data_IF_456794441603
#
_entry.id   IF_456794441603
#
_cell.length_a   1.000
_cell.length_b   1.000
_cell.length_c   1.000
_cell.angle_alpha   90.00
_cell.angle_beta   90.00
_cell.angle_gamma   90.00
#
_symmetry.space_group_name_H-M   'P 1'
#
loop_
_entity.id
_entity.type
_entity.pdbx_description
1 polymer ?
#
# COMPACT_ATOMS: atom_id res chain seq x y z
N UNK A 1 12.28 10.74 -15.80
CA UNK A 1 12.53 9.39 -16.14
C UNK A 1 11.78 8.85 -15.43
N UNK A 2 10.76 8.45 -15.48
CA UNK A 2 9.81 6.64 -15.11
C UNK A 2 10.31 5.53 -14.94
N UNK A 3 10.58 5.05 -13.97
CA UNK A 3 11.09 3.91 -13.23
C UNK A 3 10.55 2.58 -13.72
N UNK A 4 11.45 1.81 -14.55
CA UNK A 4 10.82 0.80 -15.43
C UNK A 4 9.81 0.08 -14.50
N UNK A 5 9.77 -0.43 -13.67
CA UNK A 5 8.41 -0.73 -12.81
C UNK A 5 7.34 0.11 -13.34
N UNK A 6 7.16 0.93 -13.08
CA UNK A 6 6.18 2.07 -12.97
C UNK A 6 5.15 1.63 -15.06
N UNK A 7 6.44 1.84 -15.79
CA UNK A 7 6.26 1.63 -17.51
C UNK A 7 5.29 -0.09 -16.94
N UNK A 8 6.26 -0.97 -16.41
CA UNK A 8 5.65 -2.58 -16.27
C UNK A 8 4.05 -2.43 -15.80
N UNK A 9 3.52 -1.97 -15.08
CA UNK A 9 2.23 -1.73 -14.16
C UNK A 9 1.60 -1.04 -15.53
N UNK A 10 1.98 0.48 -16.49
CA UNK A 10 0.79 0.47 -17.44
C UNK A 10 1.01 -0.24 -18.57
N UNK A 11 1.96 -1.45 -18.82
CA UNK A 11 1.79 -2.09 -19.78
C UNK A 11 1.24 -3.72 -19.31
N UNK A 12 0.99 -3.70 -18.13
CA UNK A 12 0.48 -5.64 -17.64
C UNK A 12 -1.04 -4.91 -17.95
N UNK A 13 -2.00 -4.02 -17.85
CA UNK A 13 -3.03 -3.49 -18.14
C UNK A 13 -3.35 -4.08 -19.57
N UNK A 14 -2.76 -4.48 -20.55
CA UNK A 14 -2.50 -4.61 -22.22
C UNK A 14 -1.42 -5.91 -22.58
N UNK A 15 -1.21 -6.98 -21.97
CA UNK A 15 -0.46 -7.93 -22.25
C UNK A 15 -1.19 -9.39 -21.31
N UNK A 16 -1.89 -9.85 -22.01
CA UNK A 16 -2.99 -11.02 -22.15
C UNK A 16 -1.67 -11.98 -23.06
N UNK A 17 -1.17 -13.16 -22.10
CA UNK A 17 -0.67 -14.08 -22.48
C UNK A 17 -1.22 -14.68 -24.17
N UNK A 18 -0.13 -14.70 -25.15
CA UNK A 18 -0.41 -15.59 -26.33
C UNK A 18 0.77 -16.33 -25.93
N UNK A 19 0.62 -18.12 -25.16
CA UNK A 19 1.59 -18.99 -25.44
C UNK A 19 0.97 -20.17 -24.90
N UNK A 20 0.00 -21.66 -25.66
CA UNK A 20 0.59 -22.68 -25.16
C UNK A 20 -1.05 -23.51 -24.73
N UNK A 21 -1.71 -23.73 -25.60
CA UNK A 21 -2.70 -24.72 -25.45
C UNK A 21 -3.17 -25.36 -24.40
N UNK A 22 -4.03 -24.50 -23.91
CA UNK A 22 -5.44 -25.48 -23.10
C UNK A 22 -6.78 -25.35 -23.27
N UNK A 23 -7.66 -26.17 -23.46
CA UNK A 23 -9.06 -25.37 -23.63
C UNK A 23 -9.91 -25.39 -22.55
N UNK A 24 -9.73 -23.81 -22.52
CA UNK A 24 -10.41 -22.91 -21.47
C UNK A 24 -11.58 -22.18 -21.93
N UNK A 25 -12.57 -22.72 -21.62
CA UNK A 25 -13.45 -21.23 -22.08
C UNK A 25 -12.94 -20.00 -21.65
N UNK A 26 -12.94 -19.07 -21.87
CA UNK A 26 -13.64 -17.89 -21.69
C UNK A 26 -13.51 -17.10 -20.09
N UNK A 27 -12.80 -17.46 -19.45
CA UNK A 27 -12.60 -16.76 -17.91
C UNK A 27 -11.94 -15.33 -18.06
N UNK A 28 -12.62 -14.46 -18.43
CA UNK A 28 -12.11 -12.49 -18.30
C UNK A 28 -10.99 -12.96 -16.81
N UNK A 29 -10.10 -12.43 -16.96
CA UNK A 29 -9.31 -12.02 -16.06
C UNK A 29 -9.98 -11.72 -14.56
N UNK A 30 -9.78 -12.58 -13.52
CA UNK A 30 -11.11 -11.51 -12.33
C UNK A 30 -10.50 -10.26 -11.76
N UNK A 31 -11.46 -9.20 -11.84
CA UNK A 31 -11.02 -8.06 -11.33
C UNK A 31 -11.70 -8.20 -10.35
N UNK A 32 -10.40 -7.54 -8.96
CA UNK A 32 -10.85 -6.92 -7.83
C UNK A 32 -11.05 -5.17 -7.45
N UNK A 33 -12.05 -5.38 -7.35
CA UNK A 33 -12.58 -3.71 -6.52
C UNK A 33 -12.31 -3.55 -5.21
N UNK A 34 -11.17 -2.41 -4.97
CA UNK A 34 -11.08 -2.50 -3.63
C UNK A 34 -11.83 -0.86 -3.15
N UNK A 35 -12.35 -0.67 -2.63
CA UNK A 35 -13.12 0.77 -2.04
C UNK A 35 -13.27 0.92 -0.56
N UNK A 36 -13.48 2.09 -0.18
CA UNK A 36 -14.12 2.42 0.84
C UNK A 36 -15.24 4.01 0.88
N UNK A 37 -15.58 4.49 1.64
CA UNK A 37 -16.80 5.01 1.50
C UNK A 37 -16.55 6.55 0.95
N UNK A 38 -15.43 6.63 0.70
CA UNK A 38 -15.54 7.81 -0.19
C UNK A 38 -14.33 7.99 -1.40
N UNK A 39 -13.34 6.75 -1.50
CA UNK A 39 -12.39 6.36 -2.39
C UNK A 39 -11.05 6.72 -2.47
N UNK A 40 -11.42 7.82 -1.36
CA UNK A 40 -10.24 8.65 -1.41
C UNK A 40 -9.08 8.50 -0.61
N UNK A 41 -8.58 7.81 0.67
CA UNK A 41 -7.97 7.79 1.68
C UNK A 41 -7.58 6.12 2.09
N UNK A 42 -8.66 5.92 2.93
CA UNK A 42 -8.11 4.17 3.03
C UNK A 42 -7.87 2.82 2.12
N UNK A 43 -9.05 3.02 1.14
CA UNK A 43 -8.73 2.23 0.23
C UNK A 43 -7.57 2.36 -1.12
N UNK A 44 -7.10 3.96 -1.14
CA UNK A 44 -6.17 4.13 -1.62
C UNK A 44 -4.53 4.11 -1.27
N UNK A 45 -4.15 3.66 0.05
CA UNK A 45 -3.89 3.25 0.86
C UNK A 45 -3.54 2.10 1.22
N UNK A 46 -4.32 1.19 0.66
CA UNK A 46 -4.30 -0.34 0.61
C UNK A 46 -3.30 -0.49 -0.41
N UNK A 47 -4.48 0.20 -1.81
CA UNK A 47 -3.33 -0.39 -3.24
C UNK A 47 -2.48 0.17 -3.17
N UNK A 48 -1.47 1.18 -2.69
CA UNK A 48 -0.32 1.76 -2.52
C UNK A 48 0.39 1.12 -1.61
N UNK A 49 0.45 0.56 -0.69
CA UNK A 49 1.14 -0.70 0.13
C UNK A 49 1.22 -1.70 -0.71
N UNK A 50 0.21 -2.02 -1.77
CA UNK A 50 0.13 -3.67 -2.27
C UNK A 50 1.04 -3.45 -3.75
N UNK A 51 0.80 -2.44 -4.11
CA UNK A 51 1.55 -2.30 -5.46
C UNK A 51 3.27 -1.76 -4.95
N UNK A 52 3.36 -1.39 -4.03
CA UNK A 52 5.44 -0.89 -3.24
C UNK A 52 5.48 -2.40 -2.72
N UNK A 53 4.80 -3.16 -2.24
CA UNK A 53 4.89 -4.96 -2.11
C UNK A 53 5.58 -5.42 -3.33
N UNK A 54 4.06 -5.47 -4.23
CA UNK A 54 4.16 -6.16 -5.02
C UNK A 54 5.42 -5.83 -6.48
N UNK A 55 5.74 -4.60 -6.62
CA UNK A 55 6.42 -4.31 -7.54
C UNK A 55 7.63 -3.89 -7.43
N UNK A 56 8.20 -3.47 -5.73
CA UNK A 56 9.24 -3.24 -5.17
C UNK A 56 9.51 -1.90 -5.78
N UNK A 57 7.81 -0.96 -5.47
CA UNK A 57 8.28 0.71 -5.80
C UNK A 57 8.44 1.11 -4.40
N UNK A 58 8.95 2.52 -5.02
CA UNK A 58 9.78 3.90 -3.79
C UNK A 58 8.18 4.30 -3.51
N UNK A 59 7.90 4.75 -2.41
CA UNK A 59 6.43 5.67 -1.99
C UNK A 59 6.64 6.68 -2.93
N UNK A 60 7.03 7.31 -3.33
CA UNK A 60 7.67 8.54 -4.49
C UNK A 60 6.56 8.30 -5.51
N UNK A 61 6.97 7.11 -6.05
CA UNK A 61 6.83 6.42 -7.22
C UNK A 61 5.45 6.19 -7.56
N UNK A 62 5.19 5.36 -6.49
CA UNK A 62 3.52 5.06 -5.90
C UNK A 62 2.87 6.14 -6.12
N UNK A 63 2.83 7.08 -5.33
CA UNK A 63 2.01 8.25 -5.29
C UNK A 63 2.16 9.43 -6.09
N UNK A 64 3.35 9.41 -7.29
CA UNK A 64 3.06 9.73 -7.90
C UNK A 64 2.36 9.40 -9.38
N UNK A 65 2.18 8.15 -9.16
CA UNK A 65 1.45 6.96 -10.26
C UNK A 65 -0.25 6.93 -9.88
N UNK A 66 -0.45 6.83 -9.06
CA UNK A 66 -1.76 7.59 -8.04
C UNK A 66 -1.94 8.44 -8.02
N UNK A 67 -1.53 9.23 -8.28
CA UNK A 67 -1.94 11.08 -8.66
C UNK A 67 -2.26 11.08 -10.35
N UNK A 68 -1.40 10.29 -10.86
CA UNK A 68 -2.10 10.68 -12.38
C UNK A 68 -3.69 10.13 -12.58
N UNK A 69 -4.16 9.10 -11.38
CA UNK A 69 -5.28 8.36 -11.47
C UNK A 69 -6.71 9.22 -10.90
N UNK A 70 -5.98 9.43 -9.92
CA UNK A 70 -7.14 10.32 -8.44
C UNK A 70 -6.17 11.44 -8.13
N UNK A 71 -7.14 12.27 -8.06
CA UNK A 71 -7.12 13.42 -7.09
C UNK A 71 -6.06 12.73 -5.36
N UNK A 72 -5.48 12.58 -4.99
CA UNK A 72 -4.83 12.13 -4.01
C UNK A 72 -4.34 13.49 -2.82
N UNK A 73 -4.46 13.14 -1.33
CA UNK A 73 -3.34 14.16 -0.70
C UNK A 73 -3.17 13.10 0.73
N UNK A 74 -2.66 12.60 0.92
CA UNK A 74 -2.01 11.17 2.02
C UNK A 74 -2.18 12.41 3.16
N UNK A 75 -2.60 12.40 4.09
CA UNK A 75 -2.29 13.01 5.49
C UNK A 75 -0.96 12.24 6.05
N UNK A 76 -0.45 13.06 6.77
CA UNK A 76 1.03 12.45 7.47
C UNK A 76 0.91 11.81 7.97
N UNK A 77 -0.20 11.04 8.60
CA UNK A 77 -0.08 9.78 9.25
C UNK A 77 -0.51 8.38 8.46
N UNK A 78 -0.57 8.58 6.99
CA UNK A 78 -0.86 7.91 5.62
C UNK A 78 0.50 7.75 5.31
N UNK A 79 1.35 8.66 5.50
CA UNK A 79 2.65 9.20 4.75
C UNK A 79 3.73 8.38 5.35
N UNK A 80 3.75 8.23 6.68
CA UNK A 80 4.27 7.88 7.84
C UNK A 80 4.59 6.41 7.77
N UNK A 81 3.15 5.79 7.56
CA UNK A 81 2.51 4.59 7.70
C UNK A 81 3.25 3.84 6.43
N UNK A 82 3.58 4.40 5.28
CA UNK A 82 4.49 3.75 4.40
C UNK A 82 5.21 3.99 3.98
N UNK A 83 6.35 5.00 4.90
CA UNK A 83 7.55 4.65 4.76
C UNK A 83 8.28 3.80 5.53
N UNK A 84 7.29 3.39 6.74
CA UNK A 84 7.85 2.76 7.75
C UNK A 84 7.72 1.24 6.69
N UNK A 85 6.58 1.21 6.03
CA UNK A 85 6.50 0.20 5.28
C UNK A 85 7.25 -0.21 4.47
N UNK A 86 8.22 0.99 3.68
CA UNK A 86 8.64 0.49 2.57
C UNK A 86 10.42 -0.13 3.77
N UNK A 87 10.43 0.90 4.73
CA UNK A 87 11.82 0.52 5.51
C UNK A 87 11.73 -0.63 6.01
N UNK A 88 11.00 -1.38 6.57
CA UNK A 88 10.85 -2.63 7.10
C UNK A 88 10.66 -3.62 5.93
N UNK A 89 11.18 -3.77 4.81
CA UNK A 89 11.07 -4.24 3.15
C UNK A 89 9.53 -4.63 3.42
N UNK A 90 8.52 -4.14 3.60
CA UNK A 90 6.94 -5.31 3.62
C UNK A 90 7.14 -6.11 4.70
N UNK A 91 7.85 -6.24 5.39
CA UNK A 91 7.81 -7.69 6.73
C UNK A 91 7.48 -6.92 8.08
N UNK A 92 6.61 -6.72 8.97
CA UNK A 92 6.19 -5.84 9.68
C UNK A 92 7.36 -6.96 11.29
N UNK A 93 7.43 -7.67 11.38
CA UNK A 93 7.54 -8.82 12.28
C UNK A 93 8.95 -9.63 12.56
N UNK A 94 9.93 -9.75 13.37
CA UNK A 94 10.92 -10.39 12.69
C UNK A 94 10.65 -11.99 12.67
N UNK A 95 9.59 -12.62 13.60
CA UNK A 95 9.62 -13.66 13.91
C UNK A 95 7.80 -14.24 12.87
N UNK A 96 7.29 -15.16 12.80
CA UNK A 96 6.32 -15.71 11.81
C UNK A 96 5.57 -15.76 13.08
N UNK A 97 5.79 -15.86 14.22
CA UNK A 97 4.26 -15.61 15.57
C UNK A 97 3.77 -14.77 16.06
N UNK A 98 4.49 -13.23 15.31
CA UNK A 98 3.83 -11.88 15.35
C UNK A 98 4.22 -11.43 16.69
N UNK A 99 5.05 -11.38 17.17
CA UNK A 99 5.36 -11.38 18.68
C UNK A 99 6.22 -9.90 18.62
N UNK A 100 7.23 -10.37 17.69
CA UNK A 100 8.66 -9.04 18.04
C UNK A 100 8.15 -8.03 16.91
N UNK A 101 7.94 -6.61 16.98
CA UNK A 101 7.58 -6.00 15.69
C UNK A 101 8.94 -5.31 15.38
N UNK A 102 8.93 -5.20 14.03
CA UNK A 102 10.49 -4.14 13.35
C UNK A 102 10.43 -3.07 14.53
N UNK A 103 11.75 -2.74 14.81
CA UNK A 103 11.83 -1.32 15.82
C UNK A 103 11.05 -0.43 15.00
N UNK A 104 11.00 -0.14 13.53
CA UNK A 104 10.76 0.88 13.04
C UNK A 104 8.99 1.22 13.03
N UNK A 105 8.64 -0.17 12.86
CA UNK A 105 7.24 -0.19 13.41
C UNK A 105 6.61 -0.37 14.69
N UNK A 106 7.56 -0.79 15.50
CA UNK A 106 8.00 -0.79 16.89
C UNK A 106 7.80 0.58 17.85
N UNK A 107 8.17 1.56 17.55
CA UNK A 107 8.48 2.86 17.68
C UNK A 107 7.04 3.64 17.15
N UNK A 108 6.42 3.67 15.70
CA UNK A 108 5.12 3.85 15.65
C UNK A 108 4.03 3.34 16.57
N UNK A 109 4.07 1.96 16.68
CA UNK A 109 2.94 1.87 17.65
C UNK A 109 3.03 2.41 19.41
N UNK A 110 4.08 2.88 19.69
CA UNK A 110 4.67 3.59 21.21
C UNK A 110 4.04 4.66 20.56
N UNK A 111 4.35 5.31 19.64
CA UNK A 111 3.96 6.79 19.66
C UNK A 111 1.97 7.31 19.31
N UNK A 112 1.73 6.12 18.79
CA UNK A 112 0.32 6.28 18.48
C UNK A 112 -0.22 6.05 19.74
N UNK A 113 0.28 5.16 20.39
CA UNK A 113 -0.19 4.89 21.67
C UNK A 113 -0.27 6.11 22.94
N UNK A 114 1.03 6.81 22.45
CA UNK A 114 0.60 7.87 23.86
C UNK A 114 -0.13 8.75 22.85
N UNK A 115 -0.40 9.51 21.22
CA UNK A 115 -1.52 10.04 21.02
C UNK A 115 -2.56 9.72 21.06
N UNK A 116 -3.27 8.74 21.53
CA UNK A 116 -4.15 8.22 21.43
C UNK A 116 -4.87 7.96 23.15
N UNK A 117 -4.07 7.88 24.12
CA UNK A 117 -3.93 8.03 25.73
C UNK A 117 -4.24 9.66 25.63
N UNK A 118 -3.77 10.33 25.36
CA UNK A 118 -3.70 11.66 25.08
C UNK A 118 -4.75 12.60 24.75
N UNK A 119 -5.31 12.23 23.32
CA UNK A 119 -6.69 12.77 22.92
C UNK A 119 -7.64 11.63 23.68
N UNK A 120 -7.75 10.80 24.38
CA UNK A 120 -8.90 10.24 25.20
C UNK A 120 -8.77 11.15 26.88
N UNK A 121 -7.63 11.70 27.10
CA UNK A 121 -7.58 12.17 28.31
C UNK A 121 -8.20 13.78 27.86
N UNK A 122 -7.85 14.28 26.74
CA UNK A 122 -8.53 15.35 26.00
C UNK A 122 -10.13 15.81 25.76
N UNK A 123 -10.41 14.43 25.64
CA UNK A 123 -11.87 14.51 25.39
C UNK A 123 -12.85 13.95 26.52
N UNK A 124 -11.82 13.75 27.80
CA UNK A 124 -12.51 13.77 29.31
C UNK A 124 -12.39 15.03 29.90
N UNK A 125 -11.95 15.88 29.67
CA UNK A 125 -11.60 17.43 30.16
C UNK A 125 -12.98 18.20 29.63
#
# INVERSE_FOLDING_TARGET
MQSSALFKISHLSTQENHAANADLSDVAPEAILVHCSKGVSRSLTAIAAYLMRKFVLPLEDELNFLRTKRNIKPSANSTRQHEIWEEINYKLWEDDEKRNPKMPYEIFLQDRDILLKRNRLQAMC
#
